data_IF_188925107627
#
_entry.id   IF_188925107627
#
_cell.length_a   1.000
_cell.length_b   1.000
_cell.length_c   1.000
_cell.angle_alpha   90.00
_cell.angle_beta   90.00
_cell.angle_gamma   90.00
#
_symmetry.space_group_name_H-M   'P 1'
#
loop_
_entity.id
_entity.type
_entity.pdbx_description
1 polymer ?
#
# COMPACT_ATOMS: atom_id res chain seq x y z
N UNK A 1 3.11 4.63 21.82
CA UNK A 1 1.77 3.42 21.45
C UNK A 1 0.87 4.26 20.89
N UNK A 2 0.44 4.52 19.88
CA UNK A 2 -0.97 4.65 19.66
C UNK A 2 -1.69 3.71 19.48
N UNK A 3 -3.36 3.85 20.44
CA UNK A 3 -4.35 2.70 20.59
C UNK A 3 -4.65 2.90 19.22
N UNK A 4 -5.51 1.38 18.28
CA UNK A 4 -6.32 0.99 17.47
C UNK A 4 -7.11 1.87 17.37
N UNK A 5 -8.12 3.07 17.76
CA UNK A 5 -8.73 3.77 18.13
C UNK A 5 -8.22 5.36 17.61
N UNK A 6 -6.69 5.32 18.12
CA UNK A 6 -6.38 6.61 17.86
C UNK A 6 -5.80 6.32 16.15
N UNK A 7 -5.40 5.07 16.27
CA UNK A 7 -5.13 5.28 14.86
C UNK A 7 -5.77 5.32 14.16
N UNK A 8 -7.49 4.72 13.63
CA UNK A 8 -8.64 5.10 12.94
C UNK A 8 -9.27 6.31 12.89
N UNK A 9 -9.09 7.06 14.05
CA UNK A 9 -9.27 8.46 13.76
C UNK A 9 -7.95 9.25 13.10
N UNK A 10 -7.22 8.94 13.16
CA UNK A 10 -5.77 9.67 12.51
C UNK A 10 -6.05 9.31 10.89
N UNK A 11 -6.62 8.00 10.06
CA UNK A 11 -6.94 7.44 9.24
C UNK A 11 -8.12 8.77 8.55
N UNK A 12 -8.96 8.43 9.54
CA UNK A 12 -10.72 9.27 9.27
C UNK A 12 -9.72 10.71 8.95
N UNK A 13 -9.23 11.12 9.71
CA UNK A 13 -8.74 12.59 9.31
C UNK A 13 -8.08 13.10 8.17
N UNK A 14 -7.32 12.09 8.13
CA UNK A 14 -5.91 12.09 6.31
C UNK A 14 -6.98 11.62 5.40
N UNK A 15 -8.23 11.21 5.86
CA UNK A 15 -9.15 10.11 4.27
C UNK A 15 -10.29 11.72 4.28
N UNK A 16 -10.02 12.39 5.37
CA UNK A 16 -11.08 13.91 5.29
C UNK A 16 -10.48 15.05 4.76
N UNK A 17 -8.87 15.20 4.21
CA UNK A 17 -8.19 16.05 3.82
C UNK A 17 -9.03 16.42 2.36
N UNK A 18 -9.25 18.13 1.75
CA UNK A 18 -9.67 17.80 0.80
C UNK A 18 -8.43 17.91 -0.42
N UNK A 19 -8.57 17.07 -1.45
CA UNK A 19 -8.10 16.26 -2.66
C UNK A 19 -7.86 14.78 -2.41
N UNK A 20 -7.78 14.14 -1.20
CA UNK A 20 -7.60 12.58 -1.50
C UNK A 20 -9.11 12.27 -1.49
N UNK A 21 -10.14 12.73 -2.91
CA UNK A 21 -11.17 11.82 -3.38
C UNK A 21 -10.95 12.05 -4.99
N UNK A 22 -10.09 13.09 -4.96
CA UNK A 22 -9.40 14.00 -6.77
C UNK A 22 -9.05 12.48 -7.17
N UNK A 23 -9.17 12.42 -8.49
CA UNK A 23 -8.70 11.31 -9.58
C UNK A 23 -7.58 11.65 -9.66
N UNK A 24 -6.26 10.84 -10.00
CA UNK A 24 -4.53 11.06 -10.51
C UNK A 24 -4.63 9.74 -11.51
N UNK A 25 -4.55 11.08 -12.65
CA UNK A 25 -3.97 9.73 -13.86
C UNK A 25 -2.52 9.36 -13.64
N UNK A 26 -2.71 7.77 -13.71
CA UNK A 26 -1.12 7.25 -13.65
C UNK A 26 -1.21 6.70 -14.45
N UNK A 27 0.03 6.60 -15.01
CA UNK A 27 0.25 5.56 -16.14
C UNK A 27 1.73 4.84 -15.90
N UNK A 28 1.36 3.97 -15.71
CA UNK A 28 2.26 2.51 -15.34
C UNK A 28 2.63 1.36 -16.78
N UNK A 29 3.78 0.86 -16.68
CA UNK A 29 4.07 -0.49 -17.38
C UNK A 29 5.21 -0.57 -16.42
N UNK A 30 4.22 -2.37 -16.42
CA UNK A 30 4.46 -3.83 -15.31
C UNK A 30 4.49 -4.93 -16.25
N UNK A 31 5.37 -5.66 -15.96
CA UNK A 31 5.53 -7.04 -16.28
C UNK A 31 4.40 -7.63 -15.94
N UNK A 32 3.16 -8.77 -16.74
CA UNK A 32 2.16 -9.86 -16.50
C UNK A 32 2.30 -10.56 -14.84
N UNK A 33 3.99 -11.01 -15.03
CA UNK A 33 4.50 -11.42 -13.24
C UNK A 33 4.10 -10.35 -12.25
N UNK A 34 4.71 -9.15 -12.74
CA UNK A 34 3.94 -7.87 -11.32
C UNK A 34 2.43 -7.81 -11.18
N UNK A 35 1.60 -7.33 -11.88
CA UNK A 35 0.56 -7.59 -12.53
C UNK A 35 0.05 -8.24 -11.78
N UNK A 36 -0.10 -9.85 -11.82
CA UNK A 36 -0.46 -10.86 -11.00
C UNK A 36 -0.26 -11.06 -9.30
N UNK A 37 0.95 -10.70 -9.02
CA UNK A 37 2.11 -10.55 -7.94
C UNK A 37 0.99 -9.46 -6.89
N UNK A 38 1.05 -7.97 -7.58
CA UNK A 38 0.42 -7.20 -7.03
C UNK A 38 -1.39 -7.20 -7.17
N UNK A 39 -1.70 -8.22 -7.30
CA UNK A 39 -3.11 -8.81 -7.12
C UNK A 39 -3.17 -9.42 -6.28
N UNK A 40 -1.93 -10.51 -5.75
CA UNK A 40 -2.25 -11.95 -4.55
C UNK A 40 -2.07 -10.83 -3.24
N UNK A 41 -1.45 -9.83 -3.20
CA UNK A 41 -1.04 -8.76 -2.23
C UNK A 41 -2.14 -8.20 -1.92
N UNK A 42 -2.92 -7.73 -2.68
CA UNK A 42 -3.89 -6.90 -2.17
C UNK A 42 -5.30 -7.65 -1.99
N UNK A 43 -5.29 -9.09 -2.49
CA UNK A 43 -6.03 -9.91 -1.92
C UNK A 43 -5.62 -10.16 -0.69
N UNK A 44 -4.78 -10.81 -0.16
CA UNK A 44 -3.99 -10.93 1.01
C UNK A 44 -4.06 -9.59 2.20
N UNK A 45 -4.64 -8.50 1.43
CA UNK A 45 -4.18 -7.55 2.30
C UNK A 45 -5.66 -7.07 2.57
N UNK A 46 -6.49 -7.64 2.12
CA UNK A 46 -8.36 -7.65 2.16
C UNK A 46 -8.76 -8.53 3.42
N UNK A 47 -7.96 -9.95 3.00
CA UNK A 47 -8.52 -10.56 3.57
C UNK A 47 -7.62 -10.92 5.33
N UNK A 48 -7.81 -10.21 5.77
CA UNK A 48 -7.84 -10.35 7.50
C UNK A 48 -8.20 -10.58 8.18
N UNK A 49 -9.56 -11.59 8.33
CA UNK A 49 -10.68 -12.47 8.46
C UNK A 49 -10.47 -13.66 8.50
N UNK A 50 -10.20 -13.82 7.22
CA UNK A 50 -10.38 -15.73 7.36
C UNK A 50 -9.01 -15.98 6.54
N UNK A 51 -8.72 -17.17 7.17
CA UNK A 51 -7.56 -17.53 6.85
C UNK A 51 -7.31 -18.31 5.33
N UNK A 52 -7.60 -17.28 4.51
CA UNK A 52 -7.54 -17.53 2.84
C UNK A 52 -5.92 -17.99 2.51
N UNK A 53 -6.10 -19.01 1.99
CA UNK A 53 -4.75 -19.81 1.15
C UNK A 53 -5.02 -18.72 0.36
N UNK A 54 -3.49 -18.18 0.59
CA UNK A 54 -3.03 -17.20 -0.53
C UNK A 54 -1.21 -17.76 -0.04
N UNK A 55 -0.85 -19.01 0.58
CA UNK A 55 0.23 -19.08 1.50
C UNK A 55 1.55 -19.92 0.05
N UNK A 56 1.34 -20.18 -0.39
CA UNK A 56 2.00 -20.69 -1.32
C UNK A 56 3.51 -20.10 -2.56
N UNK A 57 2.21 -18.73 -3.21
CA UNK A 57 2.93 -17.76 -4.14
C UNK A 57 3.56 -16.91 -3.51
N UNK A 58 3.20 -16.17 -2.42
CA UNK A 58 3.46 -14.62 -1.81
C UNK A 58 4.87 -15.40 -1.04
N UNK A 59 5.27 -16.70 -0.42
CA UNK A 59 6.06 -17.18 0.22
C UNK A 59 7.13 -17.51 -0.88
N UNK A 60 7.14 -17.52 -1.90
CA UNK A 60 7.76 -17.95 -3.13
C UNK A 60 8.84 -17.05 -3.79
N UNK A 61 8.19 -15.85 -3.84
CA UNK A 61 8.65 -14.45 -4.78
C UNK A 61 9.73 -14.31 -4.19
N UNK A 62 10.85 -14.04 -5.57
CA UNK A 62 12.58 -13.89 -5.67
C UNK A 62 12.24 -12.45 -5.15
N UNK A 63 13.31 -12.09 -4.32
CA UNK A 63 13.75 -11.00 -3.80
C UNK A 63 14.16 -9.77 -4.80
N UNK A 64 14.42 -9.85 -5.77
CA UNK A 64 14.30 -9.26 -7.07
C UNK A 64 13.18 -8.27 -7.38
N UNK A 65 12.11 -9.24 -7.31
CA UNK A 65 10.39 -8.95 -7.89
C UNK A 65 9.89 -8.88 -7.04
N UNK A 66 10.17 -8.54 -5.22
CA UNK A 66 9.84 -7.91 -4.25
C UNK A 66 9.95 -6.30 -4.32
N UNK A 67 11.54 -6.17 -4.93
CA UNK A 67 12.17 -5.38 -5.04
C UNK A 67 11.43 -4.22 -5.75
N UNK A 68 11.23 -4.98 -7.22
CA UNK A 68 10.63 -4.10 -8.25
C UNK A 68 8.80 -3.37 -7.70
N UNK A 69 8.43 -4.28 -7.03
CA UNK A 69 7.04 -4.38 -6.70
C UNK A 69 7.29 -3.14 -5.24
N UNK A 70 8.21 -3.08 -4.44
CA UNK A 70 8.35 -2.18 -3.68
C UNK A 70 8.74 -0.40 -4.24
N UNK A 71 9.59 -0.98 -5.65
CA UNK A 71 9.93 0.13 -6.33
C UNK A 71 8.40 1.11 -7.10
N UNK A 72 8.04 0.10 -7.75
CA UNK A 72 6.28 0.43 -8.23
C UNK A 72 5.38 1.03 -6.81
N UNK A 73 5.43 0.67 -5.71
CA UNK A 73 4.54 0.82 -4.74
C UNK A 73 5.03 2.22 -4.85
N UNK A 74 6.09 2.77 -4.26
CA UNK A 74 6.95 3.86 -4.33
C UNK A 74 6.60 4.73 -5.26
N UNK A 75 6.72 4.74 -6.46
CA UNK A 75 6.34 5.52 -7.85
C UNK A 75 5.00 5.93 -7.57
N UNK A 76 3.94 4.89 -7.25
CA UNK A 76 2.69 4.81 -7.15
C UNK A 76 1.82 6.61 -6.22
N UNK A 77 2.86 6.26 -5.16
CA UNK A 77 2.94 7.39 -4.52
C UNK A 77 3.45 8.71 -4.67
N UNK A 78 4.42 8.75 -5.18
CA UNK A 78 5.49 9.85 -6.13
C UNK A 78 4.56 10.47 -7.45
N UNK A 79 4.01 9.86 -7.66
CA UNK A 79 2.74 10.21 -9.35
C UNK A 79 1.83 11.03 -8.24
N UNK A 80 1.25 9.84 -7.46
CA UNK A 80 0.00 10.17 -6.54
C UNK A 80 0.35 12.09 -5.48
N UNK A 81 1.78 12.42 -5.66
CA UNK A 81 1.68 13.62 -4.97
C UNK A 81 1.50 13.36 -3.34
N UNK A 82 1.95 12.08 -2.89
CA UNK A 82 1.50 11.37 -1.46
C UNK A 82 2.95 10.92 -0.91
N UNK A 83 4.01 11.54 -1.21
CA UNK A 83 5.22 11.14 -0.53
C UNK A 83 5.26 11.38 0.66
N UNK A 84 5.44 12.89 1.25
CA UNK A 84 5.26 13.51 1.94
C UNK A 84 4.41 12.97 3.05
N UNK A 85 3.22 13.01 2.29
CA UNK A 85 2.30 12.67 3.64
C UNK A 85 2.46 11.02 3.98
N UNK A 86 2.92 10.08 3.28
CA UNK A 86 3.38 8.70 3.62
C UNK A 86 4.52 8.47 4.74
N UNK A 87 5.81 9.92 4.61
CA UNK A 87 6.71 10.15 5.49
C UNK A 87 6.31 10.69 6.98
N UNK A 88 5.43 11.62 7.10
CA UNK A 88 4.39 12.04 8.14
C UNK A 88 3.85 11.30 8.90
N UNK A 89 3.00 10.42 8.33
CA UNK A 89 2.52 9.42 8.95
C UNK A 89 3.21 8.62 8.92
N UNK A 90 4.14 8.16 8.77
CA UNK A 90 4.94 7.40 9.24
C UNK A 90 5.85 7.74 11.16
N UNK A 91 5.66 9.11 10.65
CA UNK A 91 6.52 9.62 11.77
C UNK A 91 5.69 9.76 12.82
N UNK A 92 4.19 10.10 12.52
CA UNK A 92 2.90 9.70 14.14
C UNK A 92 3.18 8.63 14.43
N UNK A 93 2.80 7.19 14.15
CA UNK A 93 3.19 5.91 14.38
C UNK A 93 4.30 5.62 15.34
N UNK A 94 5.27 6.30 15.16
CA UNK A 94 7.04 5.71 15.79
C UNK A 94 6.87 6.51 17.62
N UNK A 95 5.67 7.48 17.70
CA UNK A 95 5.37 8.53 18.85
C UNK A 95 4.21 7.09 20.22
#
# INVERSE_FOLDING_TARGET
MMTTSEVAKVMDTIMSIPGMNETVKMDFRISRKNALLLHSIIERGMDVKEGGDVPGLLENIPQETLQELRTFSEDCLQKAGLTELKDKLKSLGRK
#
